data_IF_997828245994
#
_entry.id   IF_997828245994
#
_cell.length_a   1.000
_cell.length_b   1.000
_cell.length_c   1.000
_cell.angle_alpha   90.00
_cell.angle_beta   90.00
_cell.angle_gamma   90.00
#
_symmetry.space_group_name_H-M   'P 1'
#
loop_
_entity.id
_entity.type
_entity.pdbx_description
1 polymer ?
#
# COMPACT_ATOMS: atom_id res chain seq x y z
N UNK A 1 -3.29 -2.00 -0.13
CA UNK A 1 -2.64 -1.70 -1.61
C UNK A 1 -1.27 -2.07 -1.52
N UNK A 2 -0.57 -2.80 -3.10
CA UNK A 2 0.68 -2.96 -3.21
C UNK A 2 1.01 -2.40 -4.31
N UNK A 3 2.35 -2.23 -4.59
CA UNK A 3 2.67 -1.94 -6.08
C UNK A 3 3.86 -3.19 -6.14
N UNK A 4 3.22 -3.72 -7.78
CA UNK A 4 4.33 -4.74 -8.44
C UNK A 4 5.28 -3.90 -9.41
N UNK A 5 6.80 -4.07 -8.81
CA UNK A 5 7.76 -3.36 -9.75
C UNK A 5 8.44 -4.68 -9.85
N UNK A 6 9.29 -4.68 -11.05
CA UNK A 6 10.53 -5.56 -11.25
C UNK A 6 11.13 -6.16 -10.29
N UNK A 7 11.54 -5.68 -8.70
CA UNK A 7 12.09 -6.29 -7.62
C UNK A 7 11.01 -7.68 -7.21
N UNK A 8 9.58 -7.39 -7.26
CA UNK A 8 8.95 -8.37 -7.08
C UNK A 8 9.00 -9.67 -8.07
N UNK A 9 9.23 -9.44 -9.38
CA UNK A 9 9.61 -10.23 -9.88
C UNK A 9 10.73 -10.92 -10.45
N UNK A 10 11.97 -10.50 -9.52
CA UNK A 10 13.09 -11.10 -9.16
C UNK A 10 13.17 -11.95 -8.02
N UNK A 11 12.28 -11.53 -6.99
CA UNK A 11 11.93 -12.13 -5.90
C UNK A 11 10.95 -13.46 -5.57
N UNK A 12 10.17 -13.52 -6.56
CA UNK A 12 8.90 -14.39 -6.81
C UNK A 12 8.88 -14.64 -8.34
N UNK A 13 9.02 -16.25 -8.46
CA UNK A 13 9.24 -17.07 -9.43
C UNK A 13 7.71 -17.03 -10.30
N UNK A 14 6.46 -16.67 -9.42
CA UNK A 14 5.17 -16.76 -9.65
C UNK A 14 4.96 -16.08 -9.17
N UNK A 15 3.81 -15.27 -9.49
CA UNK A 15 2.52 -14.51 -8.45
C UNK A 15 1.19 -14.21 -8.92
N UNK A 16 0.59 -14.34 -7.81
CA UNK A 16 -1.12 -15.16 -8.31
C UNK A 16 -1.69 -13.69 -7.33
N UNK A 17 -2.57 -13.23 -8.14
CA UNK A 17 -3.67 -11.85 -7.20
C UNK A 17 -4.96 -12.82 -7.16
N UNK A 18 -5.50 -12.20 -6.37
CA UNK A 18 -6.98 -13.10 -6.24
C UNK A 18 -8.16 -12.34 -6.45
N UNK A 19 -9.08 -12.57 -6.94
CA UNK A 19 -10.18 -11.95 -8.03
C UNK A 19 -11.05 -11.13 -7.67
N UNK A 20 -11.11 -10.94 -5.99
CA UNK A 20 -11.41 -10.02 -5.39
C UNK A 20 -10.22 -8.90 -5.46
N UNK A 21 -9.14 -8.72 -6.42
CA UNK A 21 -8.51 -7.91 -6.20
C UNK A 21 -8.59 -6.77 -7.20
N UNK A 22 -8.47 -5.72 -7.31
CA UNK A 22 -8.59 -4.59 -8.59
C UNK A 22 -7.08 -4.60 -8.89
N UNK A 23 -6.87 -4.97 -10.53
CA UNK A 23 -5.42 -4.19 -10.84
C UNK A 23 -5.97 -3.00 -11.69
N UNK A 24 -5.19 -1.79 -11.49
CA UNK A 24 -4.78 -0.54 -11.55
C UNK A 24 -3.89 -0.82 -12.12
N UNK A 25 -3.53 -0.62 -13.77
CA UNK A 25 -2.60 -0.10 -14.49
C UNK A 25 -2.53 1.26 -15.12
N UNK A 26 -1.35 1.73 -15.25
CA UNK A 26 -1.49 3.42 -15.82
C UNK A 26 -1.14 3.78 -16.97
N UNK A 27 -2.50 4.33 -17.31
CA UNK A 27 -2.24 4.76 -19.00
C UNK A 27 -1.25 5.37 -19.82
N UNK A 28 -0.46 4.64 -20.91
CA UNK A 28 0.35 4.94 -21.44
C UNK A 28 0.25 6.31 -21.72
N UNK A 29 1.35 7.26 -21.17
CA UNK A 29 1.78 8.51 -20.86
C UNK A 29 1.65 9.54 -19.66
N UNK A 30 0.69 9.02 -19.01
CA UNK A 30 0.71 9.20 -17.42
C UNK A 30 1.61 10.03 -16.99
N UNK A 31 2.29 10.87 -16.47
CA UNK A 31 3.65 11.45 -15.71
C UNK A 31 3.07 11.39 -14.37
N UNK A 32 2.55 10.50 -13.79
CA UNK A 32 2.05 10.61 -12.01
C UNK A 32 3.11 9.48 -11.62
N UNK A 33 4.40 9.92 -10.29
CA UNK A 33 4.72 9.22 -9.91
C UNK A 33 3.99 8.28 -9.33
N UNK A 34 4.65 6.59 -9.19
CA UNK A 34 3.48 5.33 -8.31
C UNK A 34 3.76 5.93 -6.94
N UNK A 35 4.91 5.98 -6.26
CA UNK A 35 4.86 6.35 -5.07
C UNK A 35 3.95 7.01 -3.84
N UNK A 36 3.56 8.45 -5.63
CA UNK A 36 2.17 8.99 -5.00
C UNK A 36 1.14 9.06 -5.09
N UNK A 37 0.57 7.60 -5.89
CA UNK A 37 -0.36 7.32 -6.87
C UNK A 37 -0.61 6.06 -5.23
N UNK A 38 0.30 5.63 -4.54
CA UNK A 38 0.02 4.80 -3.47
C UNK A 38 -0.28 5.18 -2.45
N UNK A 39 0.46 6.61 -2.48
CA UNK A 39 0.43 7.78 -1.05
C UNK A 39 -1.01 7.74 -0.89
N UNK A 40 -1.57 8.14 -2.70
CA UNK A 40 -3.11 7.99 -2.40
C UNK A 40 -4.28 7.46 -2.16
N UNK A 41 -3.89 6.10 -2.60
CA UNK A 41 -4.57 5.00 -2.71
C UNK A 41 -4.39 4.29 -0.93
N UNK A 42 -3.91 4.77 -0.16
CA UNK A 42 -3.50 4.33 0.99
C UNK A 42 -4.50 5.19 2.28
N UNK A 43 -4.54 6.44 1.94
CA UNK A 43 -5.08 7.59 2.21
C UNK A 43 -7.01 7.19 2.20
N UNK A 44 -7.70 7.81 3.00
CA UNK A 44 -8.67 7.61 3.47
C UNK A 44 -10.00 7.78 2.35
N UNK A 45 -8.98 8.60 1.00
CA UNK A 45 -9.77 8.64 -0.66
C UNK A 45 -10.87 6.89 -0.25
N UNK A 46 -10.82 5.88 -0.32
CA UNK A 46 -11.37 5.02 -0.76
C UNK A 46 -12.39 4.56 0.31
N UNK A 47 -12.31 4.22 2.00
CA UNK A 47 -12.68 4.34 3.06
C UNK A 47 -14.07 5.48 3.18
N UNK A 48 -13.61 6.47 2.63
CA UNK A 48 -14.71 7.60 2.70
C UNK A 48 -15.47 7.92 1.28
N UNK A 49 -15.15 7.21 0.42
CA UNK A 49 -16.02 6.70 -0.60
C UNK A 49 -16.69 5.70 -0.35
N UNK A 50 -16.17 4.52 0.12
CA UNK A 50 -17.38 3.61 0.75
C UNK A 50 -18.48 3.65 1.79
N UNK A 51 -18.00 4.79 2.86
CA UNK A 51 -18.88 5.59 3.64
C UNK A 51 -19.99 6.19 3.25
N UNK A 52 -20.00 6.92 2.54
CA UNK A 52 -20.77 7.84 1.10
C UNK A 52 -21.61 6.73 0.80
N UNK A 53 -21.02 6.05 -0.01
CA UNK A 53 -21.54 5.06 -0.80
C UNK A 53 -22.15 3.39 -0.76
N UNK A 54 -22.09 3.72 0.68
CA UNK A 54 -22.84 2.53 1.67
C UNK A 54 -24.14 1.63 1.28
N UNK A 55 -24.50 0.94 0.12
CA UNK A 55 -25.97 -0.17 0.12
C UNK A 55 -25.34 -0.70 1.29
N UNK A 56 -26.61 -0.74 1.59
CA UNK A 56 -27.30 -1.95 2.75
C UNK A 56 -26.57 -3.59 2.60
N UNK A 57 -25.29 -4.02 2.34
CA UNK A 57 -24.94 -5.51 2.44
C UNK A 57 -24.57 -5.58 3.51
N UNK A 58 -24.09 -7.17 4.04
CA UNK A 58 -23.55 -7.39 5.03
C UNK A 58 -22.03 -7.58 4.70
N UNK A 59 -21.69 -7.50 3.37
CA UNK A 59 -20.50 -7.13 2.47
C UNK A 59 -20.33 -5.45 1.93
N UNK A 60 -19.63 -5.01 2.75
CA UNK A 60 -18.98 -3.44 1.26
C UNK A 60 -18.26 -4.37 0.07
N UNK A 61 -18.71 -4.48 -0.86
CA UNK A 61 -17.38 -4.42 -2.15
C UNK A 61 -18.29 -2.96 -3.03
N UNK A 62 -16.55 -2.96 -3.86
CA UNK A 62 -16.94 -1.91 -4.44
C UNK A 62 -16.59 -2.65 -6.03
N UNK A 63 -17.29 -2.00 -7.17
CA UNK A 63 -17.26 -2.90 -8.08
C UNK A 63 -16.18 -1.76 -9.05
N UNK A 64 -15.42 -2.30 -10.23
CA UNK A 64 -15.12 -1.65 -10.46
C UNK A 64 -15.30 -0.43 -11.44
N UNK A 65 -16.57 -0.43 -11.44
CA UNK A 65 -17.71 0.80 -12.25
C UNK A 65 -17.96 1.82 -11.25
N UNK A 66 -17.84 1.69 -9.91
CA UNK A 66 -18.19 2.21 -8.73
C UNK A 66 -16.75 3.26 -8.42
N UNK A 67 -15.52 2.56 -8.22
CA UNK A 67 -14.05 3.16 -8.81
C UNK A 67 -13.99 3.62 -9.51
N UNK A 68 -14.17 3.49 -10.65
CA UNK A 68 -13.80 4.50 -11.72
C UNK A 68 -14.56 6.05 -11.77
N UNK A 69 -15.62 5.89 -10.95
CA UNK A 69 -16.10 7.38 -10.50
C UNK A 69 -15.64 8.03 -9.44
N UNK A 70 -14.60 7.44 -8.73
CA UNK A 70 -13.82 7.96 -8.00
C UNK A 70 -12.44 8.85 -8.16
N UNK A 71 -12.52 10.51 -8.08
CA UNK A 71 -12.23 11.57 -8.35
C UNK A 71 -10.83 12.06 -7.37
N UNK A 72 -9.88 11.81 -7.67
CA UNK A 72 -9.16 12.21 -7.02
C UNK A 72 -8.38 13.36 -7.59
N UNK A 73 -7.89 14.75 -6.58
CA UNK A 73 -7.46 15.64 -6.32
C UNK A 73 -5.43 15.30 -6.93
N UNK A 74 -4.93 15.39 -8.13
CA UNK A 74 -3.79 15.24 -8.45
C UNK A 74 -3.11 16.66 -8.82
N UNK A 75 -2.12 17.05 -8.07
CA UNK A 75 -1.67 18.47 -8.00
C UNK A 75 -0.53 18.75 -9.34
N UNK A 76 -0.50 19.54 -10.54
CA UNK A 76 -0.37 19.49 -11.57
C UNK A 76 1.16 19.63 -11.67
N UNK A 77 1.75 19.93 -10.26
CA UNK A 77 3.37 20.03 -9.69
C UNK A 77 3.60 18.70 -9.60
N UNK A 78 4.49 18.42 -10.86
CA UNK A 78 5.33 16.94 -10.56
C UNK A 78 6.01 16.71 -9.12
N UNK A 79 6.98 17.89 -9.39
CA UNK A 79 7.97 17.74 -8.12
C UNK A 79 7.07 17.59 -6.93
N UNK A 80 6.08 18.37 -6.10
CA UNK A 80 5.18 18.27 -5.05
C UNK A 80 4.69 16.74 -5.14
N UNK A 81 4.24 15.88 -6.30
CA UNK A 81 3.68 14.50 -6.21
C UNK A 81 5.13 13.80 -6.03
N UNK A 82 6.22 14.09 -6.31
CA UNK A 82 7.47 13.47 -6.07
C UNK A 82 7.60 13.26 -4.83
N UNK A 83 7.63 14.58 -3.63
CA UNK A 83 8.09 15.07 -2.05
C UNK A 83 6.74 14.65 -1.49
N UNK A 84 5.56 14.77 -2.16
CA UNK A 84 4.39 13.50 -1.23
C UNK A 84 4.86 12.45 -1.18
N UNK A 85 5.06 11.84 -2.20
CA UNK A 85 5.37 9.96 -2.58
C UNK A 85 6.88 9.60 -1.90
N UNK A 86 7.70 10.32 -2.07
CA UNK A 86 8.69 10.03 -1.26
C UNK A 86 8.72 10.28 0.19
N UNK A 87 8.16 11.72 0.35
CA UNK A 87 7.80 11.73 2.25
C UNK A 87 7.08 10.50 2.74
N UNK A 88 6.07 9.39 2.23
CA UNK A 88 4.92 8.26 2.59
C UNK A 88 5.85 7.13 2.31
N UNK A 89 6.84 7.23 1.54
CA UNK A 89 7.69 5.90 1.28
C UNK A 89 8.64 5.82 2.09
N UNK A 90 9.43 7.11 2.66
CA UNK A 90 10.49 7.02 3.39
C UNK A 90 9.69 6.92 5.21
N UNK A 91 8.45 7.35 5.52
CA UNK A 91 7.75 6.92 6.71
C UNK A 91 7.62 5.29 7.02
N UNK A 92 7.15 4.98 5.56
CA UNK A 92 6.66 3.26 6.03
C UNK A 92 8.37 2.36 6.09
N UNK A 93 9.40 2.99 4.94
CA UNK A 93 11.12 2.29 5.41
C UNK A 93 11.05 2.53 6.43
N UNK A 94 10.98 3.37 7.50
CA UNK A 94 11.20 3.54 8.95
C UNK A 94 10.20 2.44 9.54
N UNK A 95 9.06 2.61 9.66
CA UNK A 95 8.24 1.64 10.40
C UNK A 95 8.90 -0.06 10.06
N UNK A 96 8.92 -0.20 8.48
CA UNK A 96 9.50 -1.12 8.52
C UNK A 96 10.87 -1.72 9.13
N UNK A 97 11.52 -0.76 9.01
CA UNK A 97 13.18 -0.75 9.93
C UNK A 97 12.65 -0.93 11.90
N UNK A 98 12.03 -0.25 12.15
CA UNK A 98 11.67 -0.69 13.63
C UNK A 98 10.96 -2.12 14.05
N UNK A 99 9.86 -2.13 13.19
CA UNK A 99 9.45 -3.56 12.93
C UNK A 99 10.19 -4.61 12.73
N UNK A 100 10.98 -4.73 11.87
CA UNK A 100 12.25 -6.03 12.08
C UNK A 100 13.10 -5.60 13.02
N UNK A 101 13.36 -4.01 13.77
CA UNK A 101 14.40 -4.73 15.17
C UNK A 101 13.49 -4.80 16.38
N UNK A 102 11.81 -4.67 16.09
CA UNK A 102 11.28 -5.36 17.47
C UNK A 102 11.54 -6.97 17.03
N UNK A 103 11.22 -7.29 15.95
CA UNK A 103 11.33 -8.88 15.95
C UNK A 103 12.61 -9.26 15.95
N UNK A 104 14.15 -8.98 15.86
CA UNK A 104 14.63 -9.06 16.42
C UNK A 104 15.77 -9.47 17.58
N UNK A 105 14.53 -8.16 18.53
CA UNK A 105 14.50 -8.53 19.46
C UNK A 105 14.10 -9.14 20.61
N UNK A 106 12.55 -9.95 19.60
CA UNK A 106 11.98 -10.45 20.45
C UNK A 106 12.23 -11.60 20.48
N UNK A 107 12.71 -12.46 19.36
CA UNK A 107 13.48 -13.33 19.61
C UNK A 107 15.10 -13.76 20.60
N UNK A 108 15.88 -12.34 19.62
CA UNK A 108 16.95 -12.66 21.44
C UNK A 108 16.03 -12.77 22.65
N UNK A 109 15.13 -11.92 23.21
CA UNK A 109 14.51 -12.23 24.34
C UNK A 109 14.20 -12.93 24.66
N UNK A 110 13.66 -14.21 23.81
CA UNK A 110 13.33 -15.75 23.60
C UNK A 110 14.41 -16.78 23.76
N UNK A 111 15.41 -16.41 23.35
CA UNK A 111 16.68 -17.03 23.27
C UNK A 111 17.09 -16.82 24.62
N UNK A 112 17.38 -15.70 25.37
CA UNK A 112 18.16 -15.67 26.54
C UNK A 112 17.11 -16.17 27.75
N UNK A 113 15.81 -16.06 27.68
CA UNK A 113 14.97 -16.21 28.54
C UNK A 113 15.18 -18.18 28.60
N UNK A 114 15.33 -18.49 27.57
CA UNK A 114 15.67 -19.68 27.37
C UNK A 114 16.74 -20.36 28.14
N UNK A 115 17.44 -19.74 27.49
CA UNK A 115 19.33 -20.35 28.19
C UNK A 115 19.35 -19.81 29.66
N UNK A 116 18.44 -18.96 30.33
CA UNK A 116 18.45 -18.73 31.63
C UNK A 116 17.67 -19.99 32.79
N UNK A 117 16.90 -20.74 32.27
CA UNK A 117 15.88 -22.01 32.57
C UNK A 117 16.16 -22.94 32.06
N UNK A 118 17.33 -23.12 31.54
CA UNK A 118 18.44 -24.41 31.17
C UNK A 118 19.15 -25.16 32.26
#
# INVERSE_FOLDING_TARGET
VAYYDENIQKRYSSVRINSAMLILRPLSGTKIPPEYILAVLRGNLISDFMKVNQVGSAQPHITKKEFSKIKVLVPSNIREQQAIGAYFSNLDNLINSHQEKISQLETLKKKVLRDMFI
#
